data_IF_164843360521
#
_entry.id   IF_164843360521
#
_cell.length_a   1.000
_cell.length_b   1.000
_cell.length_c   1.000
_cell.angle_alpha   90.00
_cell.angle_beta   90.00
_cell.angle_gamma   90.00
#
_symmetry.space_group_name_H-M   'P 1'
#
loop_
_entity.id
_entity.type
_entity.pdbx_description
1 polymer ?
#
# COMPACT_ATOMS: atom_id res chain seq x y z
N UNK A 1 -32.19 -37.83 10.84
CA UNK A 1 -30.97 -37.35 10.28
C UNK A 1 -30.60 -37.15 9.48
N UNK A 2 -30.27 -37.41 8.28
CA UNK A 2 -30.07 -37.13 7.17
C UNK A 2 -30.47 -35.62 6.91
N UNK A 3 -31.84 -35.04 6.91
CA UNK A 3 -32.46 -33.53 6.77
C UNK A 3 -31.43 -32.69 7.69
N UNK A 4 -31.40 -32.87 8.83
CA UNK A 4 -30.65 -31.90 9.63
C UNK A 4 -29.10 -32.01 9.05
N UNK A 5 -28.47 -32.70 9.04
CA UNK A 5 -27.16 -32.79 8.42
C UNK A 5 -26.98 -31.67 7.18
N UNK A 6 -28.17 -31.73 6.33
CA UNK A 6 -27.89 -30.97 4.75
C UNK A 6 -28.23 -29.95 5.06
N UNK A 7 -29.32 -29.66 5.85
CA UNK A 7 -29.57 -27.62 6.46
C UNK A 7 -28.66 -27.19 7.15
N UNK A 8 -27.91 -28.06 8.04
CA UNK A 8 -26.43 -27.25 8.49
C UNK A 8 -25.22 -26.58 7.65
N UNK A 9 -25.13 -27.88 6.45
CA UNK A 9 -24.59 -27.99 5.80
C UNK A 9 -24.48 -26.31 4.89
N UNK A 10 -25.62 -26.56 4.43
CA UNK A 10 -26.38 -25.37 4.04
C UNK A 10 -26.07 -23.81 4.47
N UNK A 11 -26.42 -24.03 5.65
CA UNK A 11 -26.42 -22.63 6.62
C UNK A 11 -25.10 -22.05 6.49
N UNK A 12 -24.07 -23.31 6.81
CA UNK A 12 -22.64 -23.11 6.86
C UNK A 12 -21.46 -22.26 5.77
N UNK A 13 -22.81 -22.85 4.34
CA UNK A 13 -22.69 -22.22 3.24
C UNK A 13 -22.53 -20.50 3.31
N UNK A 14 -23.96 -20.50 3.00
CA UNK A 14 -24.29 -19.32 3.03
C UNK A 14 -23.71 -18.18 3.92
N UNK A 15 -23.26 -18.53 5.09
CA UNK A 15 -22.62 -17.82 6.36
C UNK A 15 -21.25 -17.44 6.16
N UNK A 16 -20.30 -18.33 5.35
CA UNK A 16 -18.89 -18.61 4.46
C UNK A 16 -18.84 -17.70 3.70
N UNK A 17 -20.16 -17.60 2.62
CA UNK A 17 -19.92 -16.41 1.57
C UNK A 17 -20.66 -14.93 1.94
N UNK A 18 -21.30 -15.00 3.66
CA UNK A 18 -21.55 -13.52 3.79
C UNK A 18 -20.17 -13.17 4.50
N UNK A 19 -19.32 -14.21 5.03
CA UNK A 19 -18.14 -13.43 5.85
C UNK A 19 -17.29 -13.22 4.75
N UNK A 20 -16.69 -13.41 3.72
CA UNK A 20 -16.34 -13.49 2.22
C UNK A 20 -16.59 -12.26 1.42
N UNK A 21 -18.16 -11.78 1.45
CA UNK A 21 -18.07 -11.10 0.62
C UNK A 21 -18.19 -9.86 1.61
N UNK A 22 -18.09 -9.91 2.98
CA UNK A 22 -17.95 -8.25 4.18
C UNK A 22 -16.39 -8.08 3.93
N UNK A 23 -15.50 -9.53 3.66
CA UNK A 23 -13.87 -9.05 3.55
C UNK A 23 -13.58 -8.71 2.58
N UNK A 24 -14.33 -9.09 1.51
CA UNK A 24 -13.99 -8.49 0.27
C UNK A 24 -14.59 -6.99 -0.02
N UNK A 25 -15.78 -6.63 0.91
CA UNK A 25 -16.00 -5.18 0.67
C UNK A 25 -15.02 -4.24 1.78
N UNK A 26 -14.81 -5.11 2.70
CA UNK A 26 -13.35 -4.53 3.70
C UNK A 26 -12.19 -3.80 2.91
N UNK A 27 -11.55 -4.69 2.39
CA UNK A 27 -10.19 -4.93 1.52
C UNK A 27 -10.56 -3.49 0.53
N UNK A 28 -11.88 -3.42 -0.25
CA UNK A 28 -11.74 -2.48 -1.19
C UNK A 28 -12.19 -1.08 -0.48
N UNK A 29 -12.96 -1.40 0.97
CA UNK A 29 -12.63 -0.18 1.37
C UNK A 29 -11.83 0.25 2.16
N UNK A 30 -10.94 -0.36 2.22
CA UNK A 30 -9.16 0.13 2.70
C UNK A 30 -8.41 0.83 1.73
N UNK A 31 -8.84 -0.03 0.48
CA UNK A 31 -7.84 0.43 -0.99
C UNK A 31 -7.87 1.81 -0.48
N UNK A 32 -9.69 2.14 -1.09
CA UNK A 32 -9.88 3.64 -1.12
C UNK A 32 -9.35 4.34 -0.13
N UNK A 33 -9.57 4.00 1.09
CA UNK A 33 -8.62 4.95 2.29
C UNK A 33 -7.18 4.93 2.23
N UNK A 34 -6.65 4.28 1.86
CA UNK A 34 -5.60 4.23 1.31
C UNK A 34 -4.87 5.36 0.30
N UNK A 35 -5.37 5.45 -1.28
CA UNK A 35 -5.59 6.09 -2.05
C UNK A 35 -5.74 7.60 -1.13
N UNK A 36 -6.64 7.81 -0.69
CA UNK A 36 -7.20 9.08 0.11
C UNK A 36 -5.86 9.61 1.12
N UNK A 37 -5.25 8.60 1.74
CA UNK A 37 -4.39 8.77 2.64
C UNK A 37 -3.16 9.30 1.84
N UNK A 38 -2.78 8.70 0.91
CA UNK A 38 -1.85 8.77 -0.08
C UNK A 38 -1.43 10.12 -0.89
N UNK A 39 -3.05 10.75 -1.04
CA UNK A 39 -3.15 12.11 -1.94
C UNK A 39 -3.19 12.90 -0.55
N UNK A 40 -3.49 12.73 0.62
CA UNK A 40 -3.47 13.97 1.77
C UNK A 40 -1.70 13.77 2.18
N UNK A 41 -0.99 12.88 1.99
CA UNK A 41 0.19 13.35 2.41
C UNK A 41 1.22 13.49 1.12
N UNK A 42 0.76 13.77 -0.14
CA UNK A 42 1.47 14.34 -1.49
C UNK A 42 1.30 15.99 -0.70
N UNK A 43 0.04 16.17 -0.25
CA UNK A 43 -0.58 17.63 -0.04
C UNK A 43 0.30 18.42 1.07
N UNK A 44 0.87 17.62 2.15
CA UNK A 44 1.01 17.69 3.34
C UNK A 44 2.50 17.60 2.80
N UNK A 45 3.24 16.70 2.38
CA UNK A 45 4.76 16.70 1.74
C UNK A 45 5.28 17.97 1.06
N UNK A 46 4.33 18.15 -0.28
CA UNK A 46 4.50 19.53 -0.58
C UNK A 46 4.19 20.89 0.00
N UNK A 47 3.31 21.16 0.90
CA UNK A 47 2.97 22.14 1.86
C UNK A 47 4.60 22.34 3.00
N UNK A 48 4.91 20.97 3.01
CA UNK A 48 6.62 21.37 4.06
C UNK A 48 7.93 21.67 3.13
N UNK A 49 7.70 21.23 1.61
CA UNK A 49 9.07 21.24 0.70
C UNK A 49 8.92 23.40 0.56
N UNK A 50 9.82 23.90 1.33
CA UNK A 50 10.45 25.37 1.08
C UNK A 50 10.29 25.86 2.34
N UNK A 51 10.09 25.42 3.46
CA UNK A 51 10.00 25.75 5.04
C UNK A 51 10.78 25.52 5.66
N UNK A 52 11.84 24.83 5.33
CA UNK A 52 13.51 24.97 5.72
C UNK A 52 13.85 26.19 5.43
N UNK A 53 13.75 26.35 4.02
CA UNK A 53 14.26 27.63 3.53
C UNK A 53 14.00 29.17 4.40
N UNK A 54 12.73 29.07 4.55
CA UNK A 54 11.71 30.14 5.20
C UNK A 54 12.42 30.14 6.32
N UNK A 55 12.85 29.46 7.76
CA UNK A 55 13.28 29.20 8.72
C UNK A 55 15.14 29.91 8.30
N UNK A 56 15.91 29.43 7.34
CA UNK A 56 17.49 29.62 6.94
C UNK A 56 17.30 31.16 6.64
N UNK A 57 16.30 31.74 5.79
CA UNK A 57 16.07 32.77 5.09
C UNK A 57 15.57 33.72 6.73
N UNK A 58 14.74 33.56 7.49
CA UNK A 58 14.92 34.27 8.68
C UNK A 58 16.23 34.64 9.32
N UNK A 59 16.61 33.53 9.48
CA UNK A 59 18.28 33.84 9.90
C UNK A 59 19.11 34.53 9.27
N UNK A 60 19.30 35.03 8.15
CA UNK A 60 19.63 35.48 7.44
C UNK A 60 19.29 36.22 7.41
N UNK A 61 17.96 37.32 7.16
CA UNK A 61 17.37 38.85 7.70
C UNK A 61 18.35 39.44 9.02
N UNK A 62 18.00 37.94 10.48
CA UNK A 62 18.89 37.95 11.19
C UNK A 62 20.33 38.55 11.40
N UNK A 63 21.19 37.55 10.47
CA UNK A 63 22.57 37.92 10.66
C UNK A 63 23.25 38.99 9.78
N UNK A 64 22.20 39.40 8.43
CA UNK A 64 22.65 40.80 7.96
C UNK A 64 22.44 41.84 8.27
N UNK A 65 21.14 42.20 9.21
CA UNK A 65 20.88 43.47 9.56
C UNK A 65 21.77 43.55 10.81
N UNK A 66 22.45 42.87 11.39
CA UNK A 66 23.57 42.63 12.28
C UNK A 66 24.74 42.88 12.10
N UNK A 67 25.24 42.59 10.49
CA UNK A 67 26.02 42.93 10.04
C UNK A 67 26.13 44.38 9.43
N UNK A 68 24.97 44.59 8.83
CA UNK A 68 24.35 45.80 8.05
C UNK A 68 25.04 47.21 9.40
N UNK A 69 24.63 46.86 10.20
CA UNK A 69 24.28 47.48 11.29
C UNK A 69 25.73 47.98 12.13
N UNK A 70 26.50 46.93 11.98
CA UNK A 70 27.95 47.06 12.68
C UNK A 70 28.87 47.78 11.21
N UNK A 71 28.30 47.41 10.05
CA UNK A 71 29.50 48.36 9.09
C UNK A 71 28.73 49.66 9.35
N UNK A 72 27.62 50.44 8.89
CA UNK A 72 27.22 51.57 8.85
C UNK A 72 27.81 52.12 10.36
N UNK A 73 28.04 51.81 11.61
CA UNK A 73 28.63 52.24 12.83
C UNK A 73 30.00 52.40 12.55
N UNK A 74 30.77 51.14 11.71
CA UNK A 74 32.71 51.82 11.36
C UNK A 74 32.48 52.59 10.29
N UNK A 75 31.07 53.49 9.77
CA UNK A 75 31.76 53.98 8.46
C UNK A 75 31.45 53.47 7.19
N UNK A 76 31.08 52.39 7.12
CA UNK A 76 31.45 51.59 5.80
C UNK A 76 29.68 51.73 5.49
N UNK A 77 29.38 52.61 4.36
CA UNK A 77 27.58 52.51 3.97
C UNK A 77 27.85 51.13 3.03
N UNK A 78 26.65 50.63 2.67
CA UNK A 78 26.52 49.23 2.52
C UNK A 78 25.23 49.05 2.23
N UNK A 79 24.62 49.94 1.44
CA UNK A 79 23.11 50.03 0.71
C UNK A 79 22.93 48.26 -0.29
N UNK A 80 23.83 47.65 -0.73
CA UNK A 80 23.56 46.78 -1.76
C UNK A 80 22.81 45.73 -0.46
N UNK A 81 23.70 45.50 0.79
CA UNK A 81 23.21 44.61 1.65
C UNK A 81 21.53 45.28 2.23
N UNK A 82 21.52 46.52 2.44
CA UNK A 82 20.22 47.08 3.24
C UNK A 82 19.35 46.52 2.19
N UNK A 83 19.62 46.60 0.35
CA UNK A 83 18.69 45.87 -0.27
C UNK A 83 18.31 44.16 -0.16
N UNK A 84 19.28 44.01 -0.04
CA UNK A 84 19.28 42.15 -0.03
C UNK A 84 18.10 42.04 1.12
N UNK A 85 18.70 42.77 2.47
CA UNK A 85 17.45 42.13 3.58
C UNK A 85 16.31 42.92 3.52
N UNK A 86 16.04 43.77 2.19
CA UNK A 86 14.80 43.78 2.43
C UNK A 86 13.77 42.67 1.33
N UNK A 87 14.92 42.36 0.27
CA UNK A 87 14.06 41.49 -0.64
C UNK A 87 14.00 40.27 -0.06
N UNK A 88 14.85 39.86 1.15
CA UNK A 88 14.45 39.20 2.00
C UNK A 88 13.12 38.78 2.68
N UNK A 89 13.09 39.84 3.36
CA UNK A 89 11.77 40.48 4.05
C UNK A 89 10.44 40.48 3.59
N UNK A 90 10.53 40.67 1.87
CA UNK A 90 9.46 41.06 0.70
C UNK A 90 9.14 39.43 0.26
N UNK A 91 10.44 38.48 0.54
CA UNK A 91 10.30 37.25 -0.17
C UNK A 91 9.33 36.16 0.98
N UNK A 92 10.32 36.29 2.49
CA UNK A 92 9.28 35.55 3.57
C UNK A 92 7.49 36.11 3.82
N UNK A 93 7.42 37.53 3.55
CA UNK A 93 6.42 37.51 3.44
C UNK A 93 5.43 37.57 2.43
N UNK A 94 5.61 37.72 0.81
CA UNK A 94 5.09 37.39 -0.19
C UNK A 94 5.29 35.98 -0.52
N UNK A 95 5.96 35.36 -0.83
CA UNK A 95 7.08 34.47 -1.36
C UNK A 95 7.92 34.95 -2.57
N UNK A 96 9.10 33.94 -3.05
CA UNK A 96 9.70 34.84 -3.99
C UNK A 96 10.22 33.02 -5.15
N UNK A 97 10.28 33.19 -6.16
CA UNK A 97 10.40 32.15 -6.78
C UNK A 97 11.63 32.70 -7.52
N UNK A 98 12.64 33.17 -6.90
CA UNK A 98 14.28 33.86 -7.53
C UNK A 98 14.65 33.02 -6.26
N UNK A 99 14.41 33.51 -4.85
CA UNK A 99 14.80 32.82 -3.52
C UNK A 99 14.33 31.68 -3.48
N UNK A 100 13.73 31.36 -4.65
CA UNK A 100 12.51 29.56 -3.77
C UNK A 100 11.59 29.64 -2.83
N UNK A 101 11.31 30.80 -2.24
CA UNK A 101 10.54 31.12 -0.74
C UNK A 101 9.42 30.83 -1.24
N UNK A 102 8.43 30.23 -0.20
CA UNK A 102 7.04 29.67 -0.01
C UNK A 102 6.35 30.68 1.13
N UNK A 103 5.19 31.48 0.86
CA UNK A 103 4.79 32.26 1.74
C UNK A 103 4.01 31.37 2.40
N UNK A 104 4.28 31.39 3.90
CA UNK A 104 3.80 30.74 5.08
C UNK A 104 2.77 30.59 5.56
N UNK A 105 1.26 29.88 5.56
CA UNK A 105 0.20 30.03 5.43
C UNK A 105 -0.17 30.49 7.00
N UNK A 106 0.42 30.27 8.22
CA UNK A 106 0.47 30.79 9.61
C UNK A 106 0.26 32.31 9.69
N UNK A 107 -1.06 32.43 10.41
CA UNK A 107 -1.26 33.83 10.76
C UNK A 107 -0.34 34.78 11.81
N UNK A 108 0.23 33.68 12.53
CA UNK A 108 0.84 34.59 13.81
C UNK A 108 2.63 34.77 13.04
N UNK A 109 2.96 34.14 12.37
CA UNK A 109 4.18 34.37 11.63
C UNK A 109 3.96 35.23 10.57
N UNK A 110 2.96 35.42 9.74
CA UNK A 110 2.63 36.47 9.13
C UNK A 110 2.29 38.00 9.48
N UNK A 111 2.09 37.89 10.53
CA UNK A 111 1.55 39.41 11.44
C UNK A 111 2.74 39.31 12.11
N UNK A 112 3.94 39.25 12.28
CA UNK A 112 5.39 39.05 13.23
C UNK A 112 6.26 39.54 11.68
N UNK A 113 5.70 38.95 10.56
CA UNK A 113 6.67 39.49 9.22
C UNK A 113 6.42 41.00 9.00
N UNK A 114 5.37 41.21 9.27
CA UNK A 114 4.40 42.82 8.94
C UNK A 114 5.11 43.67 10.27
N UNK A 115 5.29 43.26 11.44
CA UNK A 115 6.00 43.54 12.50
C UNK A 115 7.71 44.02 12.03
N UNK A 116 8.10 43.22 11.41
CA UNK A 116 9.45 43.02 10.95
C UNK A 116 9.93 43.82 10.11
N UNK A 117 8.98 44.31 9.25
CA UNK A 117 9.04 44.85 7.93
C UNK A 117 8.87 46.84 8.21
N UNK A 118 7.93 46.77 9.40
CA UNK A 118 7.89 48.31 9.85
C UNK A 118 9.29 48.74 10.59
N UNK A 119 9.41 47.71 11.48
CA UNK A 119 10.95 48.10 12.06
C UNK A 119 12.69 48.30 11.46
N UNK A 120 11.98 47.38 10.70
CA UNK A 120 13.00 47.48 9.54
C UNK A 120 12.96 49.28 8.80
N UNK A 121 11.94 49.61 7.94
CA UNK A 121 11.69 51.07 8.06
C UNK A 121 11.90 51.39 8.69
N UNK A 122 11.88 51.37 10.25
CA UNK A 122 12.30 52.63 11.18
C UNK A 122 14.16 52.62 10.93
N UNK A 123 14.38 51.28 11.05
CA UNK A 123 15.68 50.84 11.14
C UNK A 123 16.92 51.72 9.97
N UNK A 124 16.25 51.63 8.76
CA UNK A 124 16.72 52.38 7.36
C UNK A 124 16.64 53.74 7.73
N UNK A 125 15.78 54.12 8.30
CA UNK A 125 15.54 55.59 8.97
C UNK A 125 16.73 56.14 9.86
N UNK A 126 17.09 55.02 10.67
CA UNK A 126 18.21 55.38 11.75
C UNK A 126 19.03 55.19 10.87
N UNK A 127 19.90 54.31 10.25
CA UNK A 127 21.14 54.09 9.02
C UNK A 127 21.09 55.46 8.79
N UNK A 128 19.84 55.98 7.55
CA UNK A 128 20.56 57.72 7.22
C UNK A 128 21.01 58.37 8.24
N UNK A 129 20.44 58.36 9.45
CA UNK A 129 20.64 59.46 10.17
C UNK A 129 22.50 59.24 10.83
N UNK A 130 22.80 57.90 11.22
CA UNK A 130 24.01 57.60 11.11
C UNK A 130 25.18 57.95 10.56
N UNK A 131 24.89 58.14 9.22
CA UNK A 131 25.71 58.52 8.46
C UNK A 131 25.53 60.30 8.30
N UNK A 132 24.49 60.60 8.40
CA UNK A 132 24.54 62.44 8.74
C UNK A 132 25.28 62.71 9.98
N UNK A 133 24.90 61.86 11.02
CA UNK A 133 25.16 63.10 12.31
C UNK A 133 26.46 61.94 12.94
N UNK A 134 26.47 60.82 12.75
CA UNK A 134 27.25 59.76 13.38
C UNK A 134 26.68 58.99 14.37
N UNK A 135 26.81 58.10 14.66
CA UNK A 135 26.00 56.62 15.43
C UNK A 135 25.92 57.20 17.25
N UNK A 136 26.40 57.31 17.61
CA UNK A 136 26.53 58.63 18.91
C UNK A 136 25.50 59.42 19.32
N UNK A 137 24.54 59.99 18.66
CA UNK A 137 23.41 60.78 18.33
C UNK A 137 22.14 60.44 17.76
N UNK A 138 22.32 58.74 17.81
CA UNK A 138 21.29 58.07 17.09
C UNK A 138 21.09 57.08 17.79
N UNK A 139 19.58 56.05 18.08
CA UNK A 139 19.30 55.64 18.40
C UNK A 139 19.26 54.25 18.11
N UNK A 140 20.32 53.79 17.20
CA UNK A 140 20.46 53.00 16.06
C UNK A 140 20.90 51.20 16.61
N UNK A 141 21.39 51.28 18.18
CA UNK A 141 21.96 50.08 18.50
C UNK A 141 20.58 50.14 19.35
N UNK A 142 19.25 50.61 19.82
CA UNK A 142 18.42 50.17 20.78
C UNK A 142 17.23 49.29 19.58
N UNK A 143 17.26 50.18 18.32
CA UNK A 143 16.74 49.56 17.05
C UNK A 143 16.68 48.42 16.56
N UNK A 144 17.89 48.57 16.32
CA UNK A 144 19.07 46.99 16.16
C UNK A 144 18.71 46.00 17.16
N UNK A 145 18.94 45.91 18.15
CA UNK A 145 18.07 45.05 19.06
C UNK A 145 16.64 44.71 19.28
N UNK A 146 15.93 45.60 19.05
CA UNK A 146 14.24 45.19 18.79
C UNK A 146 14.16 44.60 18.12
N UNK A 147 15.05 44.92 16.62
CA UNK A 147 14.94 44.37 15.30
C UNK A 147 15.35 42.80 15.52
N UNK A 148 16.22 42.58 16.18
CA UNK A 148 16.85 41.45 16.10
C UNK A 148 16.22 40.38 17.09
N UNK A 149 15.34 40.94 18.28
CA UNK A 149 14.13 40.37 19.00
C UNK A 149 12.93 39.67 18.30
N UNK A 150 12.64 40.58 17.40
CA UNK A 150 11.28 40.65 16.42
C UNK A 150 12.11 39.50 15.21
N UNK A 151 13.23 39.72 14.89
CA UNK A 151 13.69 38.60 13.92
C UNK A 151 13.48 37.06 14.64
N UNK A 152 14.14 36.56 15.85
CA UNK A 152 14.27 35.74 16.75
C UNK A 152 13.04 34.92 17.43
N UNK A 153 12.07 36.14 17.40
CA UNK A 153 10.84 35.21 17.34
C UNK A 153 9.99 34.44 16.25
N UNK A 154 10.12 35.58 15.14
CA UNK A 154 9.55 35.13 13.87
C UNK A 154 10.54 34.32 13.06
N UNK A 155 11.60 33.72 13.24
CA UNK A 155 12.31 32.37 13.47
C UNK A 155 11.44 31.56 14.32
N UNK A 156 11.51 31.74 15.61
CA UNK A 156 10.96 30.54 16.01
C UNK A 156 9.14 29.92 15.66
N UNK A 157 8.72 31.01 15.11
CA UNK A 157 7.04 30.56 14.80
C UNK A 157 7.51 29.79 13.29
N UNK A 158 8.46 30.24 12.77
CA UNK A 158 8.64 29.18 11.48
C UNK A 158 8.78 28.24 11.64
N UNK A 159 10.27 27.74 12.80
CA UNK A 159 10.50 26.65 12.68
C UNK A 159 9.31 25.73 13.48
N UNK A 160 8.51 26.66 14.59
CA UNK A 160 7.11 25.86 15.54
C UNK A 160 6.39 25.31 14.30
N UNK A 161 5.81 26.44 12.95
CA UNK A 161 4.85 25.83 11.85
C UNK A 161 5.77 24.59 11.05
N UNK A 162 6.92 24.54 11.25
CA UNK A 162 7.39 23.36 10.03
C UNK A 162 7.36 22.00 10.82
N UNK A 163 7.83 22.39 12.77
CA UNK A 163 7.37 20.88 13.44
C UNK A 163 6.06 20.55 13.27
N UNK A 164 5.27 21.32 13.79
CA UNK A 164 3.70 21.22 13.11
C UNK A 164 3.83 20.43 12.08
N UNK A 165 4.12 20.79 11.14
CA UNK A 165 3.96 20.08 9.77
C UNK A 165 4.61 18.71 9.84
N UNK A 166 5.40 18.56 10.18
CA UNK A 166 7.02 17.31 10.28
C UNK A 166 6.31 16.29 11.24
N UNK A 167 5.17 16.82 12.26
CA UNK A 167 4.55 15.57 13.17
C UNK A 167 3.48 15.44 12.86
N UNK A 168 2.64 16.10 12.19
CA UNK A 168 1.24 15.70 11.34
C UNK A 168 1.44 14.89 10.09
N UNK A 169 2.37 14.83 9.87
CA UNK A 169 3.09 13.91 8.64
C UNK A 169 3.11 12.64 9.20
N UNK A 170 4.50 12.66 10.54
CA UNK A 170 4.16 11.74 10.78
C UNK A 170 3.61 10.31 11.88
N UNK A 171 2.52 11.40 11.80
CA UNK A 171 1.02 10.73 12.24
C UNK A 171 0.23 10.54 11.34
N UNK A 172 0.56 10.79 9.96
CA UNK A 172 -0.64 10.29 8.97
C UNK A 172 0.61 8.91 8.40
N UNK A 173 1.70 8.75 8.58
CA UNK A 173 2.79 7.72 7.97
C UNK A 173 2.21 6.58 8.67
N UNK A 174 2.11 6.93 10.37
CA UNK A 174 1.33 5.60 10.88
C UNK A 174 0.18 5.32 10.54
N UNK A 175 -0.69 6.44 10.39
CA UNK A 175 -1.89 5.71 9.79
C UNK A 175 -1.62 4.78 8.57
N UNK A 176 -1.21 5.26 7.52
CA UNK A 176 -0.96 4.59 6.37
C UNK A 176 -0.32 3.58 6.70
N UNK A 177 0.89 3.12 7.22
CA UNK A 177 1.40 1.54 7.62
C UNK A 177 0.15 0.78 8.36
N UNK A 178 -0.42 1.09 9.21
CA UNK A 178 -1.47 0.47 9.99
C UNK A 178 -2.56 0.05 8.82
N UNK A 179 -3.26 0.67 7.82
CA UNK A 179 -4.11 0.77 6.94
C UNK A 179 -3.22 -0.59 6.16
N UNK A 180 -2.19 -0.14 5.60
CA UNK A 180 -1.58 -1.11 4.87
C UNK A 180 -1.45 -2.82 5.20
N UNK A 181 -0.51 -2.47 6.77
CA UNK A 181 -0.54 -4.16 7.34
C UNK A 181 -2.22 -4.90 8.00
N UNK A 182 -3.18 -4.07 7.82
CA UNK A 182 -4.79 -4.56 7.88
C UNK A 182 -4.94 -5.18 6.21
N UNK A 183 -4.58 -4.48 5.39
CA UNK A 183 -4.90 -4.80 3.79
C UNK A 183 -3.98 -6.34 3.76
N UNK A 184 -2.88 -6.00 4.39
CA UNK A 184 -2.37 -7.32 3.87
C UNK A 184 -2.62 -8.41 4.53
N UNK A 185 -3.05 -8.63 5.85
CA UNK A 185 -3.81 -9.55 6.43
C UNK A 185 -5.05 -9.57 5.91
N UNK A 186 -5.66 -9.31 5.28
CA UNK A 186 -6.87 -9.91 4.78
C UNK A 186 -6.55 -9.96 3.41
N UNK A 187 -5.82 -9.74 2.75
CA UNK A 187 -5.41 -10.52 1.46
C UNK A 187 -4.99 -11.78 1.79
N UNK A 188 -3.77 -11.29 2.64
CA UNK A 188 -3.03 -13.41 3.01
C UNK A 188 -4.24 -14.27 3.12
N UNK A 189 -5.39 -13.62 4.06
CA UNK A 189 -6.92 -14.46 4.46
C UNK A 189 -7.61 -15.23 3.45
N UNK A 190 -8.07 -14.56 2.49
CA UNK A 190 -8.45 -14.65 1.08
C UNK A 190 -7.61 -15.54 0.07
N UNK A 191 -6.32 -15.37 0.32
CA UNK A 191 -5.46 -15.93 -0.18
C UNK A 191 -5.34 -17.74 0.27
N UNK A 192 -5.40 -17.99 1.53
CA UNK A 192 -4.95 -19.15 2.37
C UNK A 192 -5.73 -19.96 2.10
N UNK A 193 -7.22 -19.27 1.97
CA UNK A 193 -8.47 -19.44 2.03
C UNK A 193 -8.71 -20.08 0.33
N UNK A 194 -8.85 -19.46 -0.65
CA UNK A 194 -8.40 -19.61 -1.84
C UNK A 194 -7.63 -21.26 -2.24
N UNK A 195 -6.60 -21.18 -1.57
CA UNK A 195 -5.84 -22.81 -1.86
C UNK A 195 -6.26 -23.75 -1.29
N UNK A 196 -6.97 -23.48 0.16
CA UNK A 196 -7.57 -24.52 0.89
C UNK A 196 -8.58 -25.00 0.17
N UNK A 197 -9.58 -23.95 -0.64
CA UNK A 197 -10.39 -24.27 -1.40
C UNK A 197 -10.11 -25.10 -3.10
N UNK A 198 -9.25 -24.86 -3.12
CA UNK A 198 -8.63 -25.53 -4.69
C UNK A 198 -7.87 -26.87 -4.50
N UNK A 199 -7.36 -27.44 -3.03
CA UNK A 199 -6.87 -28.57 -2.49
C UNK A 199 -8.22 -28.98 -2.21
N UNK A 200 -8.99 -28.82 -1.57
CA UNK A 200 -10.25 -29.74 -1.24
C UNK A 200 -11.00 -30.23 -2.68
N UNK A 201 -11.03 -28.99 -3.52
CA UNK A 201 -11.73 -29.42 -5.05
C UNK A 201 -10.72 -30.64 -5.65
N UNK A 202 -9.72 -30.27 -5.92
CA UNK A 202 -8.75 -31.33 -6.13
C UNK A 202 -8.83 -32.69 -5.68
N UNK A 203 -8.90 -32.67 -4.22
CA UNK A 203 -9.46 -34.28 -3.19
C UNK A 203 -10.78 -34.70 -3.75
N UNK A 204 -11.81 -33.60 -3.82
CA UNK A 204 -13.14 -34.27 -4.04
C UNK A 204 -13.30 -35.09 -5.71
N UNK A 205 -13.08 -33.88 -6.42
CA UNK A 205 -12.80 -34.65 -7.92
C UNK A 205 -12.04 -36.47 -7.89
N UNK A 206 -10.91 -35.79 -7.17
CA UNK A 206 -10.14 -37.61 -7.60
C UNK A 206 -11.42 -38.54 -6.72
N UNK A 207 -11.78 -38.94 -5.89
CA UNK A 207 -12.89 -39.72 -5.19
C UNK A 207 -14.00 -39.73 -5.72
N UNK A 208 -14.26 -38.96 -6.63
CA UNK A 208 -15.68 -38.64 -7.67
C UNK A 208 -15.49 -39.49 -8.79
N UNK A 209 -14.06 -39.39 -9.23
CA UNK A 209 -13.74 -40.14 -10.71
C UNK A 209 -12.83 -40.72 -10.48
N UNK A 210 -12.32 -40.90 -9.41
CA UNK A 210 -10.89 -41.87 -9.84
C UNK A 210 -11.47 -43.56 -8.97
N UNK A 211 -11.34 -44.61 -9.41
CA UNK A 211 -11.03 -45.71 -8.79
C UNK A 211 -10.05 -45.89 -7.58
N UNK A 212 -10.52 -46.00 -6.52
CA UNK A 212 -9.31 -46.17 -5.39
C UNK A 212 -8.52 -47.35 -5.24
N UNK A 213 -9.31 -49.08 -5.78
CA UNK A 213 -8.30 -49.84 -5.95
C UNK A 213 -7.32 -49.91 -6.92
N UNK A 214 -8.01 -48.82 -8.30
CA UNK A 214 -6.90 -49.54 -9.36
C UNK A 214 -6.31 -47.84 -9.80
N UNK A 215 -6.31 -47.03 -9.03
CA UNK A 215 -6.11 -45.46 -9.49
C UNK A 215 -6.69 -45.50 -10.90
N UNK A 216 -7.25 -45.82 -12.10
CA UNK A 216 -7.80 -45.19 -12.84
C UNK A 216 -9.28 -44.33 -12.62
N UNK A 217 -9.50 -43.83 -13.79
CA UNK A 217 -10.85 -43.21 -14.20
C UNK A 217 -12.07 -44.37 -13.51
N UNK A 218 -12.57 -43.66 -12.87
CA UNK A 218 -14.03 -45.01 -12.12
C UNK A 218 -15.51 -44.67 -12.95
N UNK A 219 -16.15 -45.65 -12.80
CA UNK A 219 -17.32 -45.47 -13.34
C UNK A 219 -18.47 -44.09 -14.29
N UNK A 220 -18.02 -43.78 -13.05
CA UNK A 220 -18.83 -42.16 -13.06
C UNK A 220 -18.15 -41.75 -14.44
N UNK A 221 -16.93 -41.77 -14.01
CA UNK A 221 -15.99 -40.55 -15.32
C UNK A 221 -16.10 -41.39 -16.69
N UNK A 222 -16.27 -42.85 -16.94
CA UNK A 222 -16.63 -43.24 -17.94
C UNK A 222 -18.02 -43.13 -18.41
N UNK A 223 -19.06 -43.15 -17.68
CA UNK A 223 -20.10 -42.45 -18.66
C UNK A 223 -20.66 -41.22 -18.28
N UNK A 224 -19.22 -40.03 -18.00
CA UNK A 224 -19.56 -39.05 -18.38
C UNK A 224 -18.77 -38.48 -19.65
N UNK A 225 -17.46 -39.26 -19.92
CA UNK A 225 -17.18 -39.22 -20.77
C UNK A 225 -18.21 -40.06 -22.42
N UNK A 226 -19.07 -40.78 -21.98
CA UNK A 226 -19.34 -41.61 -23.09
C UNK A 226 -20.78 -41.05 -23.50
N UNK A 227 -21.35 -40.09 -22.42
CA UNK A 227 -22.30 -39.44 -22.65
C UNK A 227 -22.25 -38.13 -23.16
N UNK A 228 -20.95 -37.39 -23.28
CA UNK A 228 -20.81 -36.25 -23.69
C UNK A 228 -20.35 -35.83 -25.25
N UNK A 229 -21.10 -37.05 -26.41
CA UNK A 229 -20.50 -37.38 -27.74
C UNK A 229 -20.02 -35.62 -28.35
N UNK A 230 -20.35 -34.39 -27.66
CA UNK A 230 -19.32 -33.67 -28.31
C UNK A 230 -18.51 -32.85 -27.79
N UNK A 231 -17.72 -33.51 -26.96
CA UNK A 231 -16.23 -33.58 -26.58
C UNK A 231 -15.20 -34.12 -27.89
N UNK A 232 -16.04 -35.17 -28.52
CA UNK A 232 -15.18 -36.21 -29.26
C UNK A 232 -15.28 -35.60 -30.91
N UNK A 233 -14.52 -35.21 -31.05
CA UNK A 233 -14.07 -34.17 -32.24
C UNK A 233 -13.66 -35.03 -33.21
N UNK A 234 -13.39 -36.14 -33.52
CA UNK A 234 -12.74 -37.04 -34.61
C UNK A 234 -13.96 -38.57 -34.15
N UNK A 235 -13.39 -39.77 -35.02
CA UNK A 235 -14.12 -40.83 -34.63
C UNK A 235 -13.47 -41.81 -34.18
N UNK A 236 -13.90 -42.25 -32.83
CA UNK A 236 -13.21 -42.76 -32.30
C UNK A 236 -13.38 -44.42 -31.79
N UNK A 237 -12.63 -45.22 -31.50
CA UNK A 237 -13.01 -46.57 -31.06
C UNK A 237 -13.20 -46.78 -29.84
N UNK A 238 -14.15 -47.29 -29.25
CA UNK A 238 -14.68 -47.66 -27.87
C UNK A 238 -14.16 -49.21 -27.77
N UNK A 239 -13.34 -49.53 -26.68
CA UNK A 239 -13.05 -51.09 -26.66
C UNK A 239 -13.60 -51.14 -25.33
N UNK A 240 -14.38 -52.33 -24.72
CA UNK A 240 -14.54 -52.99 -23.44
C UNK A 240 -14.01 -54.19 -23.22
N UNK A 241 -13.47 -53.80 -21.85
CA UNK A 241 -12.87 -55.29 -21.73
C UNK A 241 -13.19 -55.78 -20.44
N UNK A 242 -13.59 -57.29 -20.29
CA UNK A 242 -13.97 -57.85 -19.26
C UNK A 242 -13.28 -58.38 -18.50
N UNK A 243 -13.13 -59.10 -17.29
CA UNK A 243 -11.96 -59.84 -16.43
C UNK A 243 -12.42 -61.17 -16.20
N UNK A 244 -11.96 -61.64 -17.39
CA UNK A 244 -12.55 -63.55 -17.32
C UNK A 244 -12.14 -64.03 -15.26
N UNK A 245 -13.22 -64.95 -14.89
CA UNK A 245 -12.94 -66.06 -14.05
C UNK A 245 -12.26 -64.56 -12.83
N UNK A 246 -13.28 -63.74 -12.13
CA UNK A 246 -13.07 -62.66 -11.39
C UNK A 246 -13.62 -63.76 -10.11
N UNK A 247 -14.87 -64.11 -10.26
CA UNK A 247 -15.67 -64.68 -8.91
C UNK A 247 -14.84 -65.73 -9.11
N UNK A 248 -14.34 -66.90 -9.64
CA UNK A 248 -13.69 -68.32 -9.24
C UNK A 248 -12.67 -68.06 -8.90
N UNK A 249 -11.65 -66.86 -8.90
CA UNK A 249 -10.50 -66.55 -7.90
C UNK A 249 -11.12 -65.89 -6.63
N UNK A 250 -11.92 -65.21 -6.72
CA UNK A 250 -12.52 -64.40 -5.31
C UNK A 250 -13.38 -66.03 -4.56
N UNK A 251 -13.69 -66.73 -5.15
CA UNK A 251 -14.14 -68.02 -4.37
C UNK A 251 -13.29 -69.25 -4.06
N UNK A 252 -12.31 -69.04 -5.18
CA UNK A 252 -11.01 -70.15 -4.81
C UNK A 252 -9.50 -69.68 -4.25
N UNK A 253 -9.26 -68.34 -3.86
CA UNK A 253 -8.66 -67.65 -3.70
C UNK A 253 -8.71 -66.23 -2.11
N UNK A 254 -9.89 -66.06 -2.56
CA UNK A 254 -10.76 -65.01 -1.53
C UNK A 254 -10.73 -63.65 -2.02
N UNK A 255 -11.14 -62.97 -1.36
CA UNK A 255 -11.01 -61.25 -2.33
C UNK A 255 -10.01 -60.60 -2.07
N UNK A 256 -9.43 -60.79 -1.54
CA UNK A 256 -8.11 -60.15 -1.06
C UNK A 256 -6.99 -60.61 -2.91
N UNK A 257 -7.26 -61.78 -3.42
CA UNK A 257 -6.29 -62.13 -4.90
C UNK A 257 -7.39 -61.60 -6.08
N UNK A 258 -8.84 -61.73 -5.91
CA UNK A 258 -9.23 -60.69 -6.78
C UNK A 258 -8.75 -59.12 -6.74
N UNK A 259 -9.13 -58.84 -6.06
CA UNK A 259 -8.69 -57.57 -6.04
C UNK A 259 -6.94 -56.74 -6.38
N UNK A 260 -6.16 -58.25 -6.01
CA UNK A 260 -4.85 -58.00 -6.98
C UNK A 260 -5.03 -58.49 -8.55
N UNK A 261 -5.66 -59.70 -8.69
CA UNK A 261 -5.97 -59.45 -10.11
C UNK A 261 -6.22 -58.81 -10.61
N UNK A 262 -7.50 -57.25 -10.20
CA UNK A 262 -7.76 -56.14 -11.02
C UNK A 262 -6.84 -55.44 -10.75
N UNK A 263 -5.82 -55.01 -9.64
CA UNK A 263 -5.02 -54.31 -9.78
C UNK A 263 -3.80 -54.51 -10.78
N UNK A 264 -3.39 -55.70 -10.57
CA UNK A 264 -2.38 -55.91 -12.18
C UNK A 264 -2.56 -55.75 -13.60
N UNK A 265 -3.87 -55.79 -13.67
CA UNK A 265 -5.11 -55.62 -14.76
C UNK A 265 -5.52 -54.61 -15.05
N UNK A 266 -5.35 -53.85 -14.26
CA UNK A 266 -5.49 -52.37 -14.66
C UNK A 266 -3.91 -51.72 -15.05
N UNK A 267 -2.97 -52.11 -14.29
CA UNK A 267 -1.40 -51.61 -14.56
C UNK A 267 -1.35 -52.02 -15.79
N UNK A 268 -1.51 -53.44 -16.20
CA UNK A 268 -1.00 -53.93 -17.30
C UNK A 268 -1.90 -52.59 -18.93
N UNK A 269 -3.15 -52.43 -18.91
CA UNK A 269 -3.74 -51.91 -19.60
C UNK A 269 -2.85 -50.71 -19.13
N UNK A 270 -3.12 -49.93 -18.40
CA UNK A 270 -2.37 -48.61 -18.53
C UNK A 270 -0.60 -48.30 -19.25
N UNK A 271 -0.18 -49.99 -19.15
CA UNK A 271 1.45 -49.46 -19.40
C UNK A 271 0.94 -49.89 -21.01
N UNK A 272 -0.15 -50.56 -21.45
CA UNK A 272 -0.27 -50.87 -23.10
C UNK A 272 -1.04 -49.95 -23.84
N UNK A 273 -1.71 -49.11 -23.16
CA UNK A 273 -2.18 -48.08 -23.69
C UNK A 273 -1.53 -46.60 -24.05
N UNK A 274 -1.17 -46.27 -24.93
CA UNK A 274 -0.64 -44.83 -25.30
C UNK A 274 -1.10 -43.71 -23.90
N UNK A 275 -0.85 -42.97 -23.51
CA UNK A 275 -0.93 -42.05 -22.42
C UNK A 275 -1.77 -40.88 -22.68
N UNK A 276 -2.02 -40.64 -24.36
CA UNK A 276 -3.17 -40.02 -24.44
C UNK A 276 -4.67 -40.18 -25.24
N UNK A 277 -4.55 -41.54 -24.88
CA UNK A 277 -5.71 -42.77 -24.87
C UNK A 277 -7.01 -42.36 -23.08
N UNK A 278 -8.20 -42.93 -23.15
CA UNK A 278 -8.69 -42.64 -21.98
C UNK A 278 -8.52 -44.20 -21.68
N UNK A 279 -8.84 -44.52 -20.48
CA UNK A 279 -8.47 -45.62 -19.45
C UNK A 279 -9.22 -45.77 -18.69
N UNK A 280 -10.59 -46.53 -18.38
CA UNK A 280 -10.93 -46.60 -16.80
C UNK A 280 -11.79 -47.82 -16.97
N UNK A 281 -12.60 -47.80 -15.63
CA UNK A 281 -13.04 -49.04 -14.94
C UNK A 281 -14.25 -48.49 -14.90
N UNK A 282 -15.07 -49.24 -15.57
CA UNK A 282 -16.69 -48.85 -15.55
C UNK A 282 -17.28 -49.90 -14.57
N UNK A 283 -17.29 -50.85 -14.34
CA UNK A 283 -18.05 -51.87 -13.04
C UNK A 283 -16.77 -52.44 -12.36
N UNK A 284 -17.29 -53.73 -11.74
CA UNK A 284 -16.26 -54.24 -11.14
C UNK A 284 -15.14 -55.48 -11.60
N UNK A 285 -15.27 -55.68 -12.59
CA UNK A 285 -14.14 -56.63 -13.78
C UNK A 285 -14.42 -55.92 -14.74
N UNK A 286 -15.33 -54.88 -15.12
CA UNK A 286 -14.89 -54.08 -16.58
C UNK A 286 -14.44 -52.57 -17.00
N UNK A 287 -13.56 -52.58 -17.84
CA UNK A 287 -12.81 -51.86 -18.05
C UNK A 287 -12.78 -51.33 -19.60
N UNK A 288 -12.71 -49.74 -20.00
CA UNK A 288 -12.81 -48.99 -21.26
C UNK A 288 -11.48 -48.87 -21.69
#
# INVERSE_FOLDING_TARGET
MYNSKRFETVKNMRENKKISNAVQAAIGVLAVVLAALIVWMMVLVSGIQGTARVVNYAGLVRGETQRLVKMEIAGQAEDGMMESVESFINGLRFGDDELTLVRLGDKSFQTKMEELASCFESLKQEIYLVREKGFEKTDIIDKSEKFFDICDEATGLAETYSQMRASSLAVLERYITADIVVLMMLIGYEFIKALHYTAMNHALQKKVYMDEATGLPNKNKCEELLSAPEMITMPVGVCSFDLNNLRRINNSMGHEKGDAYIRIFAELVREAVPAHYFVGRAGGDEFI
#
